data_IF_324795773008
#
_entry.id   IF_324795773008
#
_cell.length_a   1.000
_cell.length_b   1.000
_cell.length_c   1.000
_cell.angle_alpha   90.00
_cell.angle_beta   90.00
_cell.angle_gamma   90.00
#
_symmetry.space_group_name_H-M   'P 1'
#
loop_
_entity.id
_entity.type
_entity.pdbx_description
1 polymer ?
#
# COMPACT_ATOMS: atom_id res chain seq x y z
N UNK A 1 1.86 -13.73 9.88
CA UNK A 1 2.09 -12.86 11.00
C UNK A 1 1.63 -11.61 9.99
N UNK A 2 0.94 -10.22 10.14
CA UNK A 2 0.67 -9.20 9.51
C UNK A 2 1.66 -7.92 9.48
N UNK A 3 2.26 -7.91 10.58
CA UNK A 3 3.31 -6.61 9.76
C UNK A 3 4.92 -7.34 10.02
N UNK A 4 5.35 -8.46 9.95
CA UNK A 4 6.51 -8.76 9.80
C UNK A 4 7.34 -8.44 11.10
N UNK A 5 8.59 -7.83 10.56
CA UNK A 5 9.69 -7.16 11.74
C UNK A 5 8.57 -5.53 11.96
N UNK A 6 9.10 -5.39 13.06
CA UNK A 6 7.98 -4.26 13.70
C UNK A 6 8.96 -3.63 14.95
N UNK A 7 8.78 -2.26 15.35
CA UNK A 7 8.94 -1.56 16.40
C UNK A 7 7.87 -1.38 17.36
N UNK A 8 8.05 -1.12 18.61
CA UNK A 8 7.14 -1.65 20.10
C UNK A 8 6.10 -0.26 19.66
N UNK A 9 6.24 0.56 18.78
CA UNK A 9 4.94 1.87 18.51
C UNK A 9 4.26 1.04 17.29
N UNK A 10 5.06 0.53 16.12
CA UNK A 10 4.62 -0.23 15.43
C UNK A 10 3.24 -1.62 16.08
N UNK A 11 3.55 -2.12 17.18
CA UNK A 11 2.84 -3.02 18.14
C UNK A 11 2.18 -2.27 18.67
N UNK A 12 1.90 -1.15 18.78
CA UNK A 12 0.92 -0.21 19.96
C UNK A 12 0.12 0.13 19.20
N UNK A 13 0.27 0.53 18.07
CA UNK A 13 -0.70 1.46 17.07
C UNK A 13 -1.57 0.37 16.05
N UNK A 14 -1.03 -1.20 16.17
CA UNK A 14 -2.21 -2.15 15.16
C UNK A 14 -2.96 -2.56 16.38
N UNK A 15 -2.29 -2.90 17.38
CA UNK A 15 -3.26 -3.46 18.20
C UNK A 15 -4.07 -2.40 19.61
N UNK A 16 -4.87 -1.74 18.85
CA UNK A 16 -5.47 -0.59 19.64
C UNK A 16 -6.94 -0.99 20.10
N UNK A 17 -7.41 -1.88 19.94
CA UNK A 17 -8.27 -2.61 20.57
C UNK A 17 -8.43 -3.75 21.00
N UNK A 18 -8.34 -4.71 22.55
CA UNK A 18 -8.80 -4.01 23.67
C UNK A 18 -7.62 -2.83 23.82
N UNK A 19 -7.94 -1.68 25.15
CA UNK A 19 -7.50 -1.05 25.70
C UNK A 19 -6.43 -2.26 26.80
N UNK A 20 -5.19 -2.14 26.47
CA UNK A 20 -4.37 -2.79 27.75
C UNK A 20 -4.23 -2.26 28.58
N UNK A 21 -3.89 -2.67 30.11
CA UNK A 21 -3.16 -1.69 31.22
C UNK A 21 -2.07 -1.56 30.91
N UNK A 22 -1.33 0.23 31.28
CA UNK A 22 -0.15 0.59 31.27
C UNK A 22 0.75 -0.96 31.07
N UNK A 23 1.55 -1.20 30.59
CA UNK A 23 3.20 -2.13 30.86
C UNK A 23 2.69 -3.63 30.72
N UNK A 24 1.08 -4.07 30.50
CA UNK A 24 1.29 -5.51 30.26
C UNK A 24 2.02 -5.67 28.77
N UNK A 25 1.42 -4.98 27.51
CA UNK A 25 2.29 -5.22 26.05
C UNK A 25 3.67 -5.29 26.49
N UNK A 26 4.15 -4.48 27.33
CA UNK A 26 5.99 -4.52 27.78
C UNK A 26 6.36 -5.87 28.14
N UNK A 27 5.51 -6.27 29.63
CA UNK A 27 6.00 -7.10 30.04
C UNK A 27 5.61 -8.91 29.35
N UNK A 28 4.54 -8.84 28.56
CA UNK A 28 4.17 -9.76 27.30
C UNK A 28 5.45 -10.05 26.24
N UNK A 29 6.05 -8.77 25.82
CA UNK A 29 6.97 -8.83 24.82
C UNK A 29 7.94 -9.13 25.41
N UNK A 30 8.56 -9.04 26.69
CA UNK A 30 9.85 -9.72 27.56
C UNK A 30 9.69 -10.89 27.68
N UNK A 31 8.60 -11.31 28.41
CA UNK A 31 8.83 -12.77 28.10
C UNK A 31 8.61 -13.58 26.94
N UNK A 32 7.71 -13.18 25.57
CA UNK A 32 8.18 -13.66 24.46
C UNK A 32 9.97 -13.79 24.07
N UNK A 33 10.91 -12.68 24.36
CA UNK A 33 11.72 -12.32 24.52
C UNK A 33 12.79 -13.41 25.14
N UNK A 34 12.33 -13.11 26.33
CA UNK A 34 13.03 -14.56 27.20
C UNK A 34 13.18 -15.87 26.73
N UNK A 35 11.41 -16.20 25.97
CA UNK A 35 11.58 -17.50 25.72
C UNK A 35 11.91 -17.53 24.39
N UNK A 36 12.43 -16.65 23.79
CA UNK A 36 12.75 -16.60 21.90
C UNK A 36 11.92 -16.86 20.69
N UNK A 37 10.72 -16.24 21.14
CA UNK A 37 9.72 -16.73 20.63
C UNK A 37 10.15 -15.27 19.78
N UNK A 38 10.06 -13.92 20.41
CA UNK A 38 10.64 -12.94 19.63
C UNK A 38 11.93 -12.76 19.78
N UNK A 39 12.36 -12.25 18.63
CA UNK A 39 14.18 -11.85 18.93
C UNK A 39 13.88 -10.46 17.94
N UNK A 40 14.98 -9.70 18.53
CA UNK A 40 16.04 -8.55 18.18
C UNK A 40 16.11 -8.69 16.35
N UNK A 41 16.11 -7.74 16.31
CA UNK A 41 16.80 -7.86 14.52
C UNK A 41 17.38 -6.12 13.98
N UNK A 42 18.31 -5.96 13.53
CA UNK A 42 18.77 -4.64 12.66
C UNK A 42 17.82 -4.96 11.66
N UNK A 43 17.59 -3.32 11.42
CA UNK A 43 16.85 -3.45 10.21
C UNK A 43 18.25 -1.92 9.31
N UNK A 44 18.59 -2.38 8.52
CA UNK A 44 19.36 -1.15 7.40
C UNK A 44 19.24 0.38 7.64
N UNK A 45 19.60 1.06 7.69
CA UNK A 45 18.96 2.45 7.76
C UNK A 45 18.11 3.23 8.72
N UNK A 46 17.80 2.01 9.63
CA UNK A 46 17.01 2.96 11.22
C UNK A 46 18.01 2.34 12.27
N UNK A 47 17.48 3.25 13.30
CA UNK A 47 18.44 3.45 14.59
C UNK A 47 17.64 2.78 15.36
N UNK A 48 16.09 2.47 15.41
CA UNK A 48 15.02 1.90 16.48
C UNK A 48 15.21 0.62 16.54
N UNK A 49 15.19 0.17 18.05
CA UNK A 49 15.01 -1.40 18.02
C UNK A 49 13.90 -2.22 17.17
N UNK A 50 14.00 -3.21 16.55
CA UNK A 50 13.19 -4.38 15.96
C UNK A 50 13.03 -5.61 16.63
N UNK A 51 11.80 -5.68 15.96
CA UNK A 51 11.55 -7.18 16.98
C UNK A 51 10.76 -8.10 15.25
N UNK A 52 11.00 -9.59 15.41
CA UNK A 52 10.07 -10.35 14.42
C UNK A 52 10.08 -11.36 15.28
N UNK A 53 9.25 -11.99 14.67
CA UNK A 53 9.10 -13.78 15.65
C UNK A 53 10.20 -14.11 14.62
N UNK A 54 11.01 -15.09 15.70
CA UNK A 54 12.00 -15.87 15.88
C UNK A 54 11.91 -17.19 14.54
N UNK A 55 10.80 -17.73 13.97
CA UNK A 55 10.12 -18.19 13.21
C UNK A 55 10.08 -17.70 11.48
N UNK A 56 10.36 -16.40 11.62
CA UNK A 56 10.04 -15.72 10.61
C UNK A 56 11.49 -15.14 10.22
N UNK A 57 12.62 -14.91 10.71
CA UNK A 57 13.74 -14.63 10.15
C UNK A 57 14.36 -14.92 9.42
N UNK A 58 14.73 -16.52 8.92
CA UNK A 58 14.72 -17.13 8.01
C UNK A 58 14.06 -16.70 6.63
N UNK A 59 12.73 -15.91 6.97
CA UNK A 59 12.06 -15.64 5.41
C UNK A 59 12.08 -14.21 5.01
N UNK A 60 12.41 -13.49 6.29
CA UNK A 60 13.06 -12.10 6.41
C UNK A 60 14.67 -11.66 5.23
N UNK A 61 15.31 -13.18 5.85
CA UNK A 61 16.55 -12.90 5.03
C UNK A 61 16.70 -13.41 3.55
N UNK A 62 15.83 -13.82 3.15
CA UNK A 62 15.51 -14.97 2.01
C UNK A 62 14.41 -13.70 1.10
N UNK A 63 13.77 -13.30 1.70
CA UNK A 63 13.15 -12.12 1.12
C UNK A 63 14.44 -10.65 1.06
N UNK A 64 15.07 -10.46 1.91
CA UNK A 64 16.30 -9.22 1.43
C UNK A 64 16.98 -9.27 0.18
N UNK A 65 17.38 -11.01 -0.07
CA UNK A 65 18.19 -11.69 -1.29
C UNK A 65 17.41 -11.71 -2.09
N UNK A 66 16.05 -11.52 -2.42
CA UNK A 66 14.95 -11.79 -3.36
C UNK A 66 15.05 -10.33 -4.46
N UNK A 67 15.21 -10.16 -5.53
CA UNK A 67 14.57 -9.29 -6.09
C UNK A 67 13.74 -8.84 -6.33
N UNK A 68 12.64 -9.48 -6.23
CA UNK A 68 10.89 -8.90 -6.07
C UNK A 68 10.53 -9.79 -4.94
N UNK A 69 10.66 -9.88 -3.87
CA UNK A 69 9.80 -10.21 -2.72
C UNK A 69 8.58 -10.23 -2.81
N UNK A 70 7.94 -9.01 -3.06
CA UNK A 70 6.68 -9.28 -3.29
C UNK A 70 5.90 -9.28 -5.40
N UNK A 71 4.93 -9.13 -5.36
CA UNK A 71 4.80 -9.39 -7.08
C UNK A 71 3.19 -9.08 -6.81
N UNK A 72 2.54 -8.49 -8.50
CA UNK A 72 1.58 -8.49 -8.44
C UNK A 72 1.06 -6.69 -7.89
N UNK A 73 -0.04 -6.38 -8.68
CA UNK A 73 -1.01 -5.36 -8.46
C UNK A 73 -2.19 -4.83 -7.30
N UNK A 74 -2.35 -4.40 -6.52
CA UNK A 74 -3.50 -4.13 -5.97
C UNK A 74 -4.13 -3.16 -5.41
N UNK A 75 -5.12 -3.03 -5.09
CA UNK A 75 -6.13 -1.50 -4.41
C UNK A 75 -5.95 -1.90 -3.38
N UNK A 76 -5.37 -1.52 -2.58
CA UNK A 76 -6.02 -1.24 -0.74
C UNK A 76 -7.52 -0.42 -0.20
N UNK A 77 -8.09 -1.04 0.28
CA UNK A 77 -8.78 -0.39 0.96
C UNK A 77 -8.46 0.74 1.85
N UNK A 78 -9.58 1.98 1.86
CA UNK A 78 -9.01 3.10 2.26
C UNK A 78 -8.94 2.82 4.16
N UNK A 79 -9.30 1.26 4.57
CA UNK A 79 -9.21 1.43 6.08
C UNK A 79 -8.34 0.06 6.10
N UNK A 80 -7.23 -0.36 5.14
CA UNK A 80 -6.46 -1.50 5.40
C UNK A 80 -5.49 -1.37 6.25
N UNK A 81 -5.28 -2.79 7.16
CA UNK A 81 -4.68 -2.30 7.98
C UNK A 81 -3.04 -2.01 8.09
N UNK A 82 -2.86 -1.89 7.00
CA UNK A 82 -1.41 -1.27 6.54
C UNK A 82 -1.45 0.07 6.40
N UNK A 83 -2.50 0.30 6.38
CA UNK A 83 -2.98 2.03 6.50
C UNK A 83 -2.90 2.70 7.65
N UNK A 84 -2.96 1.64 9.31
CA UNK A 84 -4.25 2.36 10.22
C UNK A 84 -2.91 3.39 10.92
N UNK A 85 -0.86 2.82 10.95
CA UNK A 85 -0.23 3.69 11.53
C UNK A 85 0.43 4.68 10.41
N UNK A 86 -0.16 5.45 10.12
CA UNK A 86 0.45 6.86 8.79
C UNK A 86 2.14 6.97 9.05
N UNK A 87 2.34 6.65 10.22
CA UNK A 87 3.85 7.24 10.28
C UNK A 87 4.85 6.28 10.56
N UNK A 88 4.34 5.10 10.46
CA UNK A 88 4.72 3.32 9.98
C UNK A 88 5.23 3.46 8.26
N UNK A 89 4.03 3.52 7.75
CA UNK A 89 3.54 3.91 6.29
C UNK A 89 4.88 5.10 5.78
N UNK A 90 4.33 6.46 6.10
CA UNK A 90 5.56 6.87 5.75
C UNK A 90 6.98 6.60 5.69
N UNK A 91 7.24 5.95 7.39
CA UNK A 91 8.60 5.28 7.43
C UNK A 91 9.41 4.17 6.10
N UNK A 92 8.18 3.23 5.80
CA UNK A 92 8.96 2.28 5.75
C UNK A 92 8.30 1.97 3.78
N UNK A 93 7.24 2.91 3.11
CA UNK A 93 7.16 2.77 1.86
C UNK A 93 7.30 4.91 1.32
N UNK A 94 7.60 6.02 2.39
CA UNK A 94 7.74 7.47 1.78
C UNK A 94 6.78 7.80 1.29
N UNK A 95 5.19 7.01 1.71
CA UNK A 95 4.02 7.12 1.54
C UNK A 95 2.98 8.04 2.56
N UNK A 96 2.71 9.27 2.15
CA UNK A 96 1.90 9.80 3.12
C UNK A 96 0.74 9.48 2.24
N UNK A 97 -0.20 9.01 2.99
CA UNK A 97 -1.34 8.95 3.11
C UNK A 97 -2.40 9.24 4.15
N UNK A 98 -3.62 9.52 3.55
CA UNK A 98 -5.07 10.33 4.24
C UNK A 98 -6.15 10.24 3.19
N UNK A 99 -7.08 9.82 4.16
CA UNK A 99 -8.43 9.76 2.91
C UNK A 99 -8.76 11.20 2.94
N UNK A 100 -9.57 12.13 2.23
CA UNK A 100 -10.29 13.08 2.41
C UNK A 100 -11.72 13.35 2.50
N UNK A 101 -12.43 12.09 3.27
CA UNK A 101 -13.64 11.84 3.10
C UNK A 101 -14.10 13.30 4.10
N UNK A 102 -14.02 13.54 4.56
CA UNK A 102 -13.94 15.05 5.56
C UNK A 102 -13.80 16.47 4.86
N UNK A 103 -13.03 16.16 3.84
CA UNK A 103 -12.47 17.45 2.98
C UNK A 103 -13.14 17.83 2.03
N UNK A 104 -13.70 19.30 1.97
CA UNK A 104 -14.87 19.50 0.72
C UNK A 104 -14.24 19.13 -0.15
N UNK A 105 -15.03 18.47 -1.16
CA UNK A 105 -14.85 18.67 -2.46
C UNK A 105 -13.97 19.16 -3.53
N UNK A 106 -13.91 20.33 -3.34
CA UNK A 106 -12.96 21.59 -4.00
C UNK A 106 -11.73 21.42 -3.24
N UNK A 107 -11.55 21.20 -1.86
CA UNK A 107 -10.32 21.40 -1.36
C UNK A 107 -9.57 19.85 -1.06
N UNK A 108 -9.86 18.82 -1.99
CA UNK A 108 -9.73 17.42 -2.16
C UNK A 108 -8.06 17.44 -2.62
N UNK A 109 -7.40 16.72 -2.94
CA UNK A 109 -6.03 16.81 -3.39
C UNK A 109 -5.83 15.48 -4.22
N UNK A 110 -6.72 14.05 -3.87
CA UNK A 110 -6.58 12.88 -4.14
C UNK A 110 -7.82 12.26 -4.59
N UNK A 111 -9.06 13.02 -3.57
CA UNK A 111 -9.97 12.52 -3.73
C UNK A 111 -11.08 11.82 -2.41
N UNK A 112 -12.28 11.07 -2.69
CA UNK A 112 -13.04 10.97 -1.61
C UNK A 112 -12.10 10.05 -0.64
N UNK A 113 -12.63 8.48 -1.07
CA UNK A 113 -12.11 7.45 -0.21
C UNK A 113 -11.18 6.42 -1.37
N UNK A 114 -9.71 7.54 -1.54
CA UNK A 114 -8.73 6.76 -2.52
C UNK A 114 -8.27 5.16 -2.02
N UNK A 115 -7.80 5.05 -2.87
CA UNK A 115 -7.42 3.57 -2.45
C UNK A 115 -5.79 3.78 -3.07
N UNK A 116 -5.28 3.16 -2.13
CA UNK A 116 -3.62 3.37 -2.46
C UNK A 116 -3.20 1.63 -3.62
N UNK A 117 -2.37 2.20 -4.57
CA UNK A 117 -1.92 1.30 -5.59
C UNK A 117 -0.72 0.77 -5.13
N UNK A 118 -0.54 -0.31 -4.79
CA UNK A 118 0.58 -1.58 -4.13
C UNK A 118 1.03 -2.64 -5.06
N UNK A 119 1.88 -2.20 -5.81
CA UNK A 119 2.26 -2.61 -6.81
C UNK A 119 3.66 -3.40 -6.49
N UNK A 120 4.23 -4.76 -6.81
CA UNK A 120 5.26 -5.70 -6.58
C UNK A 120 6.13 -5.14 -4.68
N UNK A 121 4.71 -4.65 -4.16
CA UNK A 121 5.29 -4.41 -2.76
C UNK A 121 5.67 -2.84 -2.50
N UNK A 122 5.28 -2.14 -3.69
CA UNK A 122 5.79 -0.65 -3.62
C UNK A 122 4.16 0.25 -3.76
N UNK A 123 4.49 1.40 -2.85
CA UNK A 123 3.06 2.22 -3.24
C UNK A 123 3.08 3.11 -4.22
N UNK A 124 2.81 2.76 -5.26
CA UNK A 124 2.85 3.63 -6.37
C UNK A 124 2.23 4.95 -6.60
N UNK A 125 1.16 4.99 -5.95
CA UNK A 125 0.00 5.81 -6.38
C UNK A 125 -1.55 5.48 -5.67
N UNK A 126 -2.48 6.38 -6.11
CA UNK A 126 -3.42 6.22 -5.58
C UNK A 126 -4.82 6.49 -6.54
N UNK A 127 -6.09 5.85 -6.40
CA UNK A 127 -7.08 6.18 -6.97
C UNK A 127 -8.20 6.74 -6.49
N UNK A 128 -8.70 7.66 -6.83
CA UNK A 128 -10.74 8.16 -6.43
C UNK A 128 -11.52 6.75 -7.57
N UNK A 129 -12.22 6.52 -7.02
CA UNK A 129 -13.05 5.65 -7.81
C UNK A 129 -14.53 6.01 -7.12
N UNK A 130 -15.30 5.85 -8.17
CA UNK A 130 -16.96 5.93 -8.18
C UNK A 130 -17.35 4.74 -8.94
N UNK A 131 -18.16 4.22 -8.12
CA UNK A 131 -19.46 3.01 -8.65
C UNK A 131 -20.23 3.93 -8.91
N UNK A 132 -21.06 3.71 -10.05
CA UNK A 132 -22.73 4.28 -10.51
C UNK A 132 -23.65 2.85 -10.94
N UNK A 133 -24.03 2.34 -9.45
CA UNK A 133 -24.97 1.00 -9.91
C UNK A 133 -25.45 1.29 -10.63
N UNK A 134 -26.49 2.01 -10.85
CA UNK A 134 -27.46 2.26 -12.25
C UNK A 134 -27.49 2.10 -13.31
N UNK A 135 -25.54 1.96 -13.47
CA UNK A 135 -25.48 2.29 -14.92
C UNK A 135 -24.07 0.99 -15.34
N UNK A 136 -24.01 0.19 -13.83
CA UNK A 136 -22.47 -0.65 -14.23
C UNK A 136 -21.42 -0.33 -14.59
N UNK A 137 -21.53 1.09 -14.00
CA UNK A 137 -19.82 1.50 -14.35
C UNK A 137 -19.18 2.09 -13.02
N UNK A 138 -17.73 1.32 -13.65
CA UNK A 138 -17.48 2.05 -12.51
C UNK A 138 -16.11 3.28 -12.93
N UNK A 139 -16.64 4.86 -12.67
CA UNK A 139 -15.64 5.91 -12.76
C UNK A 139 -14.34 6.05 -12.25
N UNK A 140 -13.15 5.86 -12.65
CA UNK A 140 -11.74 6.20 -11.93
C UNK A 140 -11.60 7.54 -12.47
N UNK A 141 -11.94 8.40 -11.46
CA UNK A 141 -11.97 10.05 -11.59
C UNK A 141 -10.70 10.59 -11.57
N UNK A 142 -9.92 10.18 -10.73
CA UNK A 142 -8.32 10.32 -10.27
C UNK A 142 -7.66 9.35 -10.27
N UNK A 143 -6.43 9.33 -11.33
CA UNK A 143 -5.64 8.11 -10.53
C UNK A 143 -4.20 9.53 -10.46
N UNK A 144 -3.66 9.51 -8.59
CA UNK A 144 -2.36 10.22 -8.85
C UNK A 144 -1.26 9.47 -8.56
N UNK A 145 -0.42 9.09 -9.25
CA UNK A 145 0.90 8.64 -9.10
C UNK A 145 2.09 9.36 -8.47
N UNK A 146 3.01 8.42 -7.87
CA UNK A 146 3.94 9.25 -6.98
C UNK A 146 5.03 9.96 -8.05
N UNK A 147 5.75 10.69 -7.15
CA UNK A 147 6.64 11.32 -8.50
C UNK A 147 7.44 10.69 -8.74
N UNK A 148 8.33 10.02 -7.71
CA UNK A 148 9.35 9.31 -7.68
C UNK A 148 9.07 8.10 -9.15
N UNK A 149 7.89 7.23 -9.17
CA UNK A 149 7.64 6.72 -9.70
C UNK A 149 7.22 6.93 -11.18
N UNK A 150 6.19 8.03 -11.29
CA UNK A 150 6.05 9.07 -12.72
C UNK A 150 7.07 9.06 -13.41
N UNK A 151 8.46 9.60 -12.64
CA UNK A 151 9.69 9.90 -13.46
C UNK A 151 10.97 8.98 -12.95
N UNK A 152 10.43 7.54 -12.84
CA UNK A 152 11.44 6.71 -13.35
C UNK A 152 12.80 6.47 -12.21
N UNK A 153 12.17 7.40 -11.14
CA UNK A 153 13.47 6.86 -9.95
C UNK A 153 13.01 6.12 -9.01
N UNK A 154 14.18 5.53 -8.27
CA UNK A 154 14.19 4.51 -7.67
C UNK A 154 12.88 4.77 -6.14
N UNK A 155 12.53 3.61 -5.81
CA UNK A 155 11.42 3.71 -4.77
C UNK A 155 11.98 4.88 -3.36
N UNK A 156 11.67 4.72 -2.67
CA UNK A 156 11.92 5.58 -1.47
C UNK A 156 12.07 4.50 -0.52
N UNK A 157 11.48 3.72 -0.72
CA UNK A 157 11.11 2.55 0.65
C UNK A 157 12.66 1.19 -0.14
N UNK A 158 13.07 1.00 -1.12
CA UNK A 158 13.62 -0.04 -1.19
C UNK A 158 14.98 0.01 -2.16
N UNK A 159 14.89 1.72 -2.61
CA UNK A 159 15.67 2.20 -3.79
C UNK A 159 16.00 1.23 -5.00
N UNK A 160 15.23 0.58 -4.87
CA UNK A 160 14.79 -0.54 -6.42
C UNK A 160 14.12 0.32 -7.61
N UNK A 161 14.04 0.51 -8.86
CA UNK A 161 13.10 0.65 -10.41
C UNK A 161 12.54 -0.14 -10.28
N UNK A 162 10.91 0.37 -10.40
CA UNK A 162 9.59 -0.14 -10.84
C UNK A 162 9.78 -0.25 -12.08
N UNK A 163 9.40 -1.54 -12.73
CA UNK A 163 8.92 -1.32 -14.21
C UNK A 163 7.59 -0.66 -14.12
N UNK A 164 7.63 0.27 -15.37
CA UNK A 164 6.09 0.92 -15.14
C UNK A 164 5.45 0.25 -16.04
N UNK A 165 5.96 -0.07 -16.99
CA UNK A 165 4.77 -0.77 -17.89
C UNK A 165 4.30 -1.96 -17.37
N UNK A 166 4.52 -2.51 -16.79
CA UNK A 166 4.18 -3.87 -16.04
C UNK A 166 3.51 -3.14 -14.95
N UNK A 167 4.03 -2.03 -14.12
CA UNK A 167 2.90 -1.80 -13.16
C UNK A 167 1.48 -0.83 -13.89
N UNK A 168 1.78 -0.05 -15.38
CA UNK A 168 0.84 0.37 -16.06
C UNK A 168 -0.45 -0.90 -15.86
N UNK A 169 0.12 -1.84 -16.41
CA UNK A 169 -1.13 -3.29 -16.86
C UNK A 169 -1.49 -4.11 -15.77
N UNK A 170 -0.44 -3.84 -14.55
CA UNK A 170 -1.11 -4.64 -13.22
C UNK A 170 -2.31 -3.69 -12.30
N UNK A 171 -2.00 -2.59 -12.80
CA UNK A 171 -3.15 -1.08 -12.63
C UNK A 171 -4.38 -1.63 -13.24
N UNK A 172 -4.04 -1.50 -14.77
CA UNK A 172 -5.48 -1.92 -15.95
C UNK A 172 -6.03 -2.82 -14.97
N UNK A 173 -5.27 -3.92 -14.98
CA UNK A 173 -6.00 -5.45 -14.21
C UNK A 173 -6.40 -5.27 -12.98
N UNK A 174 -6.02 -4.46 -11.77
CA UNK A 174 -6.45 -4.43 -10.50
C UNK A 174 -7.73 -3.65 -10.90
N UNK A 175 -8.11 -2.38 -11.71
CA UNK A 175 -9.65 -1.52 -12.43
C UNK A 175 -10.23 -2.71 -12.59
N UNK A 176 -9.72 -3.98 -13.49
CA UNK A 176 -10.80 -4.37 -13.99
C UNK A 176 -11.40 -5.37 -12.83
N UNK A 177 -10.61 -6.11 -12.17
CA UNK A 177 -10.73 -6.33 -10.43
C UNK A 177 -11.26 -5.59 -9.60
N UNK A 178 -11.34 -4.46 -9.71
CA UNK A 178 -12.56 -3.80 -8.83
C UNK A 178 -13.72 -3.90 -9.57
N UNK A 179 -13.88 -3.55 -10.90
CA UNK A 179 -15.02 -3.89 -11.19
C UNK A 179 -15.87 -4.92 -11.26
N UNK A 180 -15.01 -6.12 -11.37
CA UNK A 180 -16.12 -7.33 -11.33
C UNK A 180 -16.54 -7.54 -9.76
N UNK A 181 -15.77 -6.67 -8.72
CA UNK A 181 -16.06 -6.98 -7.35
C UNK A 181 -17.23 -5.54 -7.32
N UNK A 182 -17.16 -4.45 -7.98
CA UNK A 182 -18.07 -3.83 -7.30
C UNK A 182 -19.52 -4.06 -8.05
N UNK A 183 -19.41 -4.91 -9.23
CA UNK A 183 -20.86 -5.01 -10.22
C UNK A 183 -20.58 -4.38 -11.40
N UNK A 184 -19.48 -3.91 -11.86
CA UNK A 184 -19.57 -2.62 -12.69
C UNK A 184 -18.83 -3.73 -14.40
N UNK A 185 -19.60 -3.39 -15.13
CA UNK A 185 -19.26 -4.09 -16.86
C UNK A 185 -18.36 -3.32 -17.75
N UNK A 186 -18.55 -1.70 -16.95
CA UNK A 186 -17.61 -0.56 -17.81
C UNK A 186 -16.82 0.31 -16.86
N UNK A 187 -15.91 0.16 -17.17
CA UNK A 187 -14.17 1.34 -16.48
C UNK A 187 -14.22 2.42 -17.51
N UNK A 188 -14.43 3.35 -16.84
CA UNK A 188 -14.19 5.09 -17.57
C UNK A 188 -12.54 5.44 -16.56
N UNK A 189 -12.18 6.56 -17.25
CA UNK A 189 -10.84 7.29 -16.64
C UNK A 189 -10.64 8.67 -16.87
N UNK A 190 -11.12 9.32 -15.98
CA UNK A 190 -11.25 10.88 -16.40
C UNK A 190 -9.74 11.32 -16.10
N UNK A 191 -8.88 11.44 -14.78
CA UNK A 191 -7.96 12.07 -14.94
C UNK A 191 -6.75 11.44 -14.28
N UNK A 192 -5.91 11.40 -14.89
CA UNK A 192 -4.28 10.99 -14.34
C UNK A 192 -3.31 12.19 -14.11
N UNK A 193 -3.06 11.62 -12.94
CA UNK A 193 -1.23 12.91 -12.29
C UNK A 193 -0.19 12.22 -12.32
N UNK A 194 1.26 12.42 -13.04
CA UNK A 194 0.75 13.45 -13.98
C UNK A 194 0.48 13.00 -14.95
N UNK A 195 -0.16 13.91 -16.48
CA UNK A 195 -0.90 13.23 -17.27
C UNK A 195 -0.57 12.94 -18.35
N UNK A 196 0.56 12.75 -18.44
CA UNK A 196 1.20 11.61 -19.53
C UNK A 196 1.18 10.69 -19.54
N UNK A 197 0.82 9.95 -18.37
CA UNK A 197 0.65 8.91 -17.67
C UNK A 197 -0.70 8.16 -18.26
N UNK A 198 -1.72 9.40 -18.69
CA UNK A 198 -2.91 9.08 -18.99
C UNK A 198 -3.23 8.14 -20.32
N UNK A 199 -2.68 8.34 -21.34
CA UNK A 199 -3.02 7.71 -22.66
C UNK A 199 -2.31 6.43 -22.21
N UNK A 200 -0.87 5.93 -22.02
CA UNK A 200 -0.84 4.37 -21.52
C UNK A 200 -1.77 3.91 -21.15
N UNK A 201 -2.46 4.32 -19.68
CA UNK A 201 -3.33 3.57 -18.72
C UNK A 201 -4.17 3.29 -19.57
N UNK A 202 -4.45 4.53 -20.87
CA UNK A 202 -6.66 4.45 -21.42
C UNK A 202 -6.31 3.12 -22.53
N UNK A 203 -5.18 3.01 -23.02
CA UNK A 203 -5.08 2.03 -23.76
C UNK A 203 -5.38 0.28 -23.55
N UNK A 204 -4.21 0.38 -22.08
CA UNK A 204 -4.93 -1.00 -21.51
C UNK A 204 -6.12 -1.15 -21.53
N UNK A 205 -6.86 -0.21 -20.82
CA UNK A 205 -8.53 0.01 -20.82
C UNK A 205 -9.27 -0.16 -21.44
N UNK A 206 -9.10 -0.11 -23.08
CA UNK A 206 -9.37 -0.24 -23.95
C UNK A 206 -8.89 -1.65 -24.65
N UNK A 207 -8.06 -1.79 -24.31
CA UNK A 207 -7.60 -3.29 -25.10
C UNK A 207 -8.79 -4.44 -25.15
N UNK A 208 -9.28 -5.23 -25.94
CA UNK A 208 -9.55 -6.76 -25.98
C UNK A 208 -9.07 -7.28 -24.91
N UNK A 209 -9.81 -7.82 -24.09
CA UNK A 209 -9.03 -9.14 -23.13
C UNK A 209 -8.26 -10.13 -23.98
N UNK A 210 -7.24 -10.04 -23.86
CA UNK A 210 -6.52 -11.24 -24.38
C UNK A 210 -6.87 -12.56 -24.14
#
# INVERSE_FOLDING_TARGET
HAMGAATESDLAHYLTFPRFAPGTRRAALRALLEHGEVVEIDVDGSSGRWLALARDVPKLVRARRAAAPSRGTTLLAPFDSLLWYRERVARLFGFDYRIEVYTPGARRVHGYYTLPILHDGELIGRVDGKTHRGEQRLEIRHVHFERWFANAQPSPATGQRVDREAALDGVADAFASLATFVGADEVTLARVTPGRLRPPLQRLLTAPAT
#
